data_IF_071585354670
#
_entry.id   IF_071585354670
#
_cell.length_a   1.000
_cell.length_b   1.000
_cell.length_c   1.000
_cell.angle_alpha   90.00
_cell.angle_beta   90.00
_cell.angle_gamma   90.00
#
_symmetry.space_group_name_H-M   'P 1'
#
loop_
_entity.id
_entity.type
_entity.pdbx_description
1 polymer ?
#
# COMPACT_ATOMS: atom_id res chain seq x y z
N UNK A 1 10.77 -24.63 -16.12
CA UNK A 1 8.88 -24.91 -15.67
C UNK A 1 7.78 -24.18 -16.42
N UNK A 2 7.01 -24.69 -16.80
CA UNK A 2 6.42 -23.73 -18.03
C UNK A 2 5.17 -23.15 -17.29
N UNK A 3 4.90 -21.71 -17.97
CA UNK A 3 4.30 -20.76 -17.51
C UNK A 3 2.56 -21.50 -17.03
N UNK A 4 2.25 -22.24 -17.88
CA UNK A 4 0.64 -22.97 -17.81
C UNK A 4 0.99 -23.95 -16.73
N UNK A 5 2.38 -24.14 -16.42
CA UNK A 5 2.55 -25.59 -14.75
C UNK A 5 2.53 -24.79 -13.41
N UNK A 6 2.48 -23.20 -13.32
CA UNK A 6 2.86 -22.74 -12.32
C UNK A 6 1.35 -22.21 -12.02
N UNK A 7 1.14 -22.29 -10.45
CA UNK A 7 -0.56 -22.02 -9.74
C UNK A 7 -1.10 -20.97 -10.41
N UNK A 8 -2.59 -20.48 -9.93
CA UNK A 8 -3.16 -19.41 -10.60
C UNK A 8 -2.33 -18.01 -10.19
N UNK A 9 -2.34 -17.95 -8.83
CA UNK A 9 -2.09 -16.79 -8.36
C UNK A 9 -0.32 -16.30 -8.63
N UNK A 10 0.31 -17.35 -8.74
CA UNK A 10 1.69 -17.10 -9.25
C UNK A 10 1.55 -16.37 -10.84
N UNK A 11 0.33 -17.38 -11.75
CA UNK A 11 0.82 -16.62 -13.22
C UNK A 11 -0.05 -15.04 -13.47
N UNK A 12 -1.08 -15.03 -12.17
CA UNK A 12 -1.52 -13.41 -12.29
C UNK A 12 -0.40 -12.46 -11.50
N UNK A 13 0.38 -13.07 -10.79
CA UNK A 13 1.30 -12.13 -9.86
C UNK A 13 2.34 -11.87 -11.45
N UNK A 14 2.48 -12.84 -12.21
CA UNK A 14 3.96 -12.51 -12.69
C UNK A 14 3.34 -11.53 -14.25
N UNK A 15 1.99 -11.90 -14.52
CA UNK A 15 1.30 -11.03 -15.55
C UNK A 15 0.97 -9.72 -15.08
N UNK A 16 0.58 -9.18 -14.10
CA UNK A 16 0.01 -7.89 -13.67
C UNK A 16 1.26 -7.27 -12.35
N UNK A 17 2.24 -7.61 -12.25
CA UNK A 17 3.12 -6.80 -11.62
C UNK A 17 4.37 -6.23 -12.70
N UNK A 18 4.62 -5.23 -13.00
CA UNK A 18 5.69 -4.70 -14.09
C UNK A 18 6.98 -5.33 -14.25
N UNK A 19 7.67 -5.59 -12.50
CA UNK A 19 9.03 -6.02 -12.04
C UNK A 19 8.85 -7.45 -12.62
N UNK A 20 8.24 -8.10 -12.15
CA UNK A 20 8.07 -9.80 -12.66
C UNK A 20 7.34 -10.00 -13.69
N UNK A 21 6.80 -9.44 -14.43
CA UNK A 21 6.35 -9.66 -15.86
C UNK A 21 7.76 -10.22 -16.95
N UNK A 22 7.45 -11.22 -17.57
CA UNK A 22 8.09 -11.82 -18.63
C UNK A 22 8.52 -10.65 -19.54
N UNK A 23 9.74 -10.68 -20.16
CA UNK A 23 10.40 -9.47 -21.65
C UNK A 23 9.42 -10.00 -22.32
N UNK A 24 9.71 -11.35 -23.07
CA UNK A 24 8.76 -11.78 -24.29
C UNK A 24 7.32 -11.67 -24.04
N UNK A 25 6.95 -11.79 -25.75
CA UNK A 25 5.11 -12.40 -25.47
C UNK A 25 4.71 -13.60 -24.93
N UNK A 26 5.64 -14.52 -25.19
CA UNK A 26 5.39 -15.81 -25.11
C UNK A 26 6.24 -16.27 -23.27
N UNK A 27 5.77 -15.94 -22.52
CA UNK A 27 6.68 -16.35 -21.21
C UNK A 27 7.77 -17.82 -21.18
N UNK A 28 7.53 -18.78 -21.95
CA UNK A 28 8.14 -20.28 -21.87
C UNK A 28 9.42 -19.46 -22.97
N UNK A 29 9.25 -18.67 -23.68
CA UNK A 29 10.69 -17.96 -24.28
C UNK A 29 11.65 -17.27 -23.76
N UNK A 30 11.17 -16.42 -22.34
CA UNK A 30 12.08 -16.02 -21.55
C UNK A 30 13.72 -16.64 -21.61
N UNK A 31 14.59 -15.87 -21.95
CA UNK A 31 15.85 -16.41 -21.47
C UNK A 31 16.50 -15.55 -20.14
N UNK A 32 17.89 -16.61 -19.38
CA UNK A 32 18.36 -15.79 -17.95
C UNK A 32 19.21 -14.49 -18.18
N UNK A 33 19.24 -14.00 -19.93
CA UNK A 33 19.88 -13.06 -19.95
C UNK A 33 19.25 -11.62 -19.92
N UNK A 34 17.82 -12.11 -20.66
CA UNK A 34 16.87 -10.98 -20.84
C UNK A 34 16.47 -10.72 -19.42
N UNK A 35 16.44 -11.34 -18.09
CA UNK A 35 16.47 -11.69 -17.16
C UNK A 35 16.72 -10.89 -16.12
N UNK A 36 18.49 -11.44 -16.21
CA UNK A 36 19.50 -10.12 -16.18
C UNK A 36 19.66 -8.84 -16.20
N UNK A 37 19.34 -8.59 -17.66
CA UNK A 37 19.04 -7.33 -18.22
C UNK A 37 18.41 -6.55 -17.31
N UNK A 38 16.80 -6.89 -17.79
CA UNK A 38 16.11 -6.52 -16.82
C UNK A 38 16.32 -6.22 -15.48
N UNK A 39 16.74 -7.00 -14.62
CA UNK A 39 17.07 -6.69 -13.46
C UNK A 39 18.04 -5.34 -13.60
N UNK A 40 18.98 -5.65 -14.21
CA UNK A 40 20.24 -3.96 -14.33
C UNK A 40 19.32 -3.36 -14.54
N UNK A 41 18.49 -2.90 -15.56
CA UNK A 41 17.75 -1.87 -15.99
C UNK A 41 16.91 -1.04 -14.77
N UNK A 42 16.47 -2.33 -13.82
CA UNK A 42 15.16 -1.86 -12.92
C UNK A 42 15.96 -1.36 -11.40
N UNK A 43 17.26 -1.80 -11.10
CA UNK A 43 18.33 -1.34 -9.97
C UNK A 43 18.81 0.32 -10.01
N UNK A 44 18.92 0.46 -11.66
CA UNK A 44 19.23 2.23 -12.04
C UNK A 44 18.43 3.19 -11.67
N UNK A 45 16.75 2.30 -12.02
CA UNK A 45 15.76 3.40 -11.39
C UNK A 45 15.88 4.31 -9.79
N UNK A 46 14.92 5.08 -9.99
CA UNK A 46 15.00 5.62 -8.09
C UNK A 46 14.06 4.42 -7.61
N UNK A 47 14.00 5.06 -5.98
CA UNK A 47 13.25 4.12 -5.10
C UNK A 47 11.92 4.33 -5.54
N UNK A 48 11.35 5.32 -5.11
CA UNK A 48 10.17 6.06 -5.57
C UNK A 48 9.77 5.03 -7.00
N UNK A 49 10.16 4.77 -7.70
CA UNK A 49 9.85 4.28 -9.31
C UNK A 49 9.63 2.83 -9.16
N UNK A 50 10.94 2.45 -8.17
CA UNK A 50 11.21 0.69 -7.81
C UNK A 50 10.22 -0.14 -7.11
N UNK A 51 9.39 0.93 -6.30
CA UNK A 51 8.23 0.71 -5.90
C UNK A 51 7.06 0.20 -6.62
N UNK A 52 7.28 2.01 -7.26
CA UNK A 52 5.55 1.44 -7.77
C UNK A 52 5.48 0.48 -9.20
N UNK A 53 6.67 0.07 -9.71
CA UNK A 53 7.08 -0.93 -10.50
C UNK A 53 6.87 -2.59 -9.82
N UNK A 54 6.88 -2.81 -8.55
CA UNK A 54 6.91 -3.73 -7.42
C UNK A 54 5.28 -4.20 -6.90
N UNK A 55 4.53 -2.60 -6.63
CA UNK A 55 3.41 -2.61 -5.93
C UNK A 55 2.44 -3.41 -6.70
N UNK A 56 1.80 -4.27 -5.44
CA UNK A 56 0.63 -4.84 -5.49
C UNK A 56 -0.68 -3.89 -6.00
N UNK A 57 -0.73 -2.37 -6.00
CA UNK A 57 -1.48 -1.74 -6.12
C UNK A 57 -1.86 -1.49 -7.35
N UNK A 58 -0.74 -1.48 -8.08
CA UNK A 58 -0.32 -1.38 -9.57
C UNK A 58 -0.69 -2.59 -10.10
N UNK A 59 -0.71 -4.00 -9.63
CA UNK A 59 -0.97 -4.91 -9.98
C UNK A 59 -2.65 -5.20 -10.16
N UNK A 60 -2.34 -4.74 -9.11
CA UNK A 60 -4.52 -4.56 -8.78
C UNK A 60 -5.23 -3.69 -9.79
N UNK A 61 -4.92 -2.47 -10.13
CA UNK A 61 -4.99 -1.66 -11.44
C UNK A 61 -5.31 -2.21 -12.63
N UNK A 62 -3.93 -2.69 -12.68
CA UNK A 62 -4.26 -3.49 -14.10
C UNK A 62 -4.88 -4.54 -14.16
N UNK A 63 -5.26 -5.41 -12.92
CA UNK A 63 -6.29 -6.33 -13.53
C UNK A 63 -7.40 -5.89 -13.24
N UNK A 64 -8.00 -4.80 -12.66
CA UNK A 64 -9.36 -4.03 -13.24
C UNK A 64 -9.33 -3.36 -14.51
N UNK A 65 -8.83 -2.91 -14.43
CA UNK A 65 -8.19 -3.00 -16.23
C UNK A 65 -8.66 -3.77 -17.50
N UNK A 66 -7.91 -5.30 -17.26
CA UNK A 66 -8.44 -6.60 -17.30
C UNK A 66 -9.79 -6.91 -17.65
N UNK A 67 -10.33 -6.76 -16.40
CA UNK A 67 -11.26 -7.47 -16.05
C UNK A 67 -12.64 -6.14 -16.86
N UNK A 68 -12.32 -4.79 -16.92
CA UNK A 68 -13.13 -4.10 -17.56
C UNK A 68 -13.25 -4.11 -18.98
N UNK A 69 -12.11 -4.95 -19.58
CA UNK A 69 -11.82 -5.38 -20.87
C UNK A 69 -11.76 -6.57 -21.19
N UNK A 70 -12.20 -7.44 -20.38
CA UNK A 70 -12.47 -8.46 -20.43
C UNK A 70 -10.84 -9.58 -21.61
N UNK A 71 -10.17 -8.74 -20.75
CA UNK A 71 -8.75 -9.22 -21.11
C UNK A 71 -8.34 -10.58 -20.55
N UNK A 72 -7.53 -11.24 -21.36
CA UNK A 72 -6.82 -12.62 -20.52
C UNK A 72 -5.32 -11.99 -20.46
N UNK A 73 -5.09 -12.88 -19.54
CA UNK A 73 -4.03 -13.26 -18.66
C UNK A 73 -2.44 -12.65 -19.61
N UNK A 74 -2.62 -13.24 -20.14
CA UNK A 74 -1.39 -12.88 -21.31
C UNK A 74 -1.73 -11.27 -21.79
N UNK A 75 -2.67 -10.51 -22.12
CA UNK A 75 -2.95 -9.56 -22.41
C UNK A 75 -2.27 -8.49 -21.49
N UNK A 76 -3.32 -8.69 -19.89
CA UNK A 76 -2.56 -8.40 -18.89
C UNK A 76 -1.31 -7.77 -18.83
N UNK A 77 -0.59 -8.68 -19.06
CA UNK A 77 1.13 -8.99 -19.06
C UNK A 77 2.04 -7.89 -20.34
N UNK A 78 1.05 -7.71 -21.59
CA UNK A 78 1.22 -6.88 -22.10
C UNK A 78 1.09 -5.19 -21.74
N UNK A 79 0.31 -5.03 -20.34
CA UNK A 79 -0.04 -3.74 -20.36
C UNK A 79 1.29 -3.33 -18.96
N UNK A 80 1.57 -5.05 -18.39
CA UNK A 80 2.71 -5.04 -17.47
C UNK A 80 4.00 -4.67 -17.90
N UNK A 81 4.11 -5.19 -18.92
CA UNK A 81 5.66 -4.86 -20.16
C UNK A 81 5.43 -3.49 -20.54
N UNK A 82 4.62 -2.94 -21.20
CA UNK A 82 4.43 -1.40 -21.33
C UNK A 82 4.87 -0.31 -20.09
N UNK A 83 4.47 -0.81 -19.21
CA UNK A 83 4.06 0.45 -17.83
C UNK A 83 5.90 0.11 -17.41
N UNK A 84 6.45 -1.15 -17.51
CA UNK A 84 7.80 -0.95 -17.43
C UNK A 84 8.61 -0.83 -17.76
N UNK A 85 8.34 -0.91 -19.85
CA UNK A 85 9.37 -0.14 -20.76
C UNK A 85 9.19 1.17 -20.57
N UNK A 86 8.22 1.77 -20.56
CA UNK A 86 8.14 3.41 -20.21
C UNK A 86 8.87 3.84 -18.90
N UNK A 87 8.96 3.11 -17.95
CA UNK A 87 9.67 3.43 -16.76
C UNK A 87 11.22 3.45 -17.02
N UNK A 88 11.59 2.19 -17.71
CA UNK A 88 12.99 2.15 -18.59
C UNK A 88 13.35 3.10 -19.60
N UNK A 89 12.67 3.95 -20.14
CA UNK A 89 13.29 5.14 -21.44
C UNK A 89 12.93 4.02 -22.55
N UNK A 90 12.32 2.73 -22.72
CA UNK A 90 12.58 2.14 -24.22
C UNK A 90 11.30 2.51 -24.84
N UNK A 91 10.38 3.01 -24.44
CA UNK A 91 9.01 3.17 -24.77
C UNK A 91 8.64 4.92 -24.56
N UNK A 92 7.87 5.44 -25.82
CA UNK A 92 7.58 6.82 -25.63
C UNK A 92 6.15 6.77 -25.42
N UNK A 93 5.16 7.72 -24.38
CA UNK A 93 3.88 7.34 -24.53
C UNK A 93 2.89 7.61 -26.27
N UNK A 94 3.37 8.32 -27.13
CA UNK A 94 2.88 8.07 -28.22
C UNK A 94 2.69 6.93 -29.26
N UNK A 95 3.60 5.98 -28.47
CA UNK A 95 3.79 4.70 -29.22
C UNK A 95 3.03 3.25 -28.29
N UNK A 96 2.04 3.64 -27.05
CA UNK A 96 1.33 2.75 -26.60
C UNK A 96 0.51 2.42 -27.20
N UNK A 97 -0.42 3.31 -27.75
CA UNK A 97 -1.80 2.31 -28.20
C UNK A 97 -1.43 1.08 -29.48
N UNK A 98 -0.18 1.73 -30.43
CA UNK A 98 0.13 1.08 -31.34
C UNK A 98 1.23 -0.13 -30.95
N UNK A 99 1.69 -0.40 -29.51
CA UNK A 99 2.13 -1.23 -29.07
C UNK A 99 1.18 -2.25 -28.67
N UNK A 100 0.45 -1.94 -27.78
CA UNK A 100 -0.80 -2.66 -26.99
C UNK A 100 -1.54 -2.95 -28.57
N UNK A 101 -1.97 -2.84 -29.50
CA UNK A 101 -2.63 -3.31 -30.47
C UNK A 101 -2.33 -4.38 -30.73
N UNK A 102 -0.95 -4.35 -31.36
CA UNK A 102 -0.03 -5.53 -31.91
C UNK A 102 0.35 -6.31 -31.28
N UNK A 103 0.92 -6.33 -29.79
CA UNK A 103 1.09 -7.52 -28.81
C UNK A 103 -0.61 -8.18 -28.60
N UNK A 104 -1.73 -7.38 -28.76
CA UNK A 104 -2.86 -7.86 -27.66
C UNK A 104 -3.88 -8.26 -29.00
N UNK A 105 -3.43 -7.87 -30.06
CA UNK A 105 -4.18 -8.40 -31.26
C UNK A 105 -5.67 -7.73 -31.24
N UNK A 106 -5.70 -6.45 -30.59
CA UNK A 106 -6.78 -6.21 -30.77
C UNK A 106 -7.19 -4.42 -31.61
N UNK A 107 -7.97 -4.21 -31.75
CA UNK A 107 -7.96 -2.90 -32.64
C UNK A 107 -7.66 -1.70 -31.90
N UNK A 108 -7.20 -0.71 -32.95
CA UNK A 108 -6.10 0.67 -32.54
C UNK A 108 -7.17 1.65 -31.63
N UNK A 109 -8.54 1.48 -31.95
CA UNK A 109 -9.22 1.88 -31.08
C UNK A 109 -9.36 1.66 -29.70
N UNK A 110 -9.61 0.44 -29.70
CA UNK A 110 -9.51 -0.49 -27.73
C UNK A 110 -8.83 0.04 -27.56
N UNK A 111 -7.09 -0.36 -27.77
CA UNK A 111 -5.62 -0.22 -27.50
C UNK A 111 -5.58 1.56 -27.02
N UNK A 112 -6.13 2.52 -27.35
CA UNK A 112 -6.05 3.76 -27.20
C UNK A 112 -6.95 3.98 -25.75
N UNK A 113 -8.05 3.35 -25.92
CA UNK A 113 -8.78 3.60 -24.59
C UNK A 113 -8.14 3.08 -23.04
N UNK A 114 -7.43 1.79 -23.46
CA UNK A 114 -6.69 1.35 -22.27
C UNK A 114 -5.13 2.21 -21.91
N UNK A 115 -5.13 2.64 -22.93
CA UNK A 115 -3.56 3.30 -22.66
C UNK A 115 -4.06 4.79 -21.87
N UNK A 116 -5.44 5.22 -22.18
CA UNK A 116 -5.77 6.53 -21.69
C UNK A 116 -6.31 6.10 -19.87
N UNK A 117 -6.64 4.77 -19.83
CA UNK A 117 -6.69 4.31 -18.16
C UNK A 117 -5.64 4.38 -17.77
N UNK A 118 -4.23 3.69 -18.38
CA UNK A 118 -3.25 3.28 -17.92
C UNK A 118 -2.10 4.84 -17.45
N UNK A 119 -2.30 5.19 -17.97
CA UNK A 119 -1.64 6.67 -17.84
C UNK A 119 -2.74 7.50 -16.70
N UNK A 120 -3.51 7.58 -17.01
CA UNK A 120 -4.44 8.59 -16.09
C UNK A 120 -4.53 7.80 -14.37
N UNK A 121 -4.43 6.69 -14.42
CA UNK A 121 -4.68 5.60 -13.09
C UNK A 121 -3.48 5.32 -12.50
N UNK A 122 -2.44 4.78 -13.71
CA UNK A 122 -0.87 4.19 -13.04
C UNK A 122 -0.21 4.96 -13.32
N UNK A 123 0.07 6.14 -14.63
CA UNK A 123 1.48 6.16 -14.59
C UNK A 123 1.34 7.31 -14.16
N UNK A 124 0.61 8.65 -14.43
CA UNK A 124 0.34 10.01 -13.89
C UNK A 124 -0.01 10.37 -12.52
N UNK A 125 -0.85 9.26 -11.77
CA UNK A 125 -1.43 8.72 -10.40
C UNK A 125 0.47 8.76 -9.70
N UNK A 126 0.83 9.56 -8.77
CA UNK A 126 1.47 9.34 -7.88
C UNK A 126 0.96 9.02 -6.61
N UNK A 127 -0.16 9.25 -5.96
CA UNK A 127 -0.81 9.24 -4.86
C UNK A 127 -0.17 7.07 -4.44
N UNK A 128 -0.19 6.31 -5.28
CA UNK A 128 -0.21 5.13 -5.70
C UNK A 128 1.12 4.84 -4.78
N UNK A 129 2.24 5.47 -5.05
CA UNK A 129 3.44 5.57 -4.40
C UNK A 129 3.48 5.83 -2.81
N UNK A 130 2.55 6.97 -2.46
CA UNK A 130 2.64 7.22 -0.68
C UNK A 130 1.68 6.03 0.35
N UNK A 131 1.04 5.46 -0.76
CA UNK A 131 0.51 4.41 0.05
C UNK A 131 1.30 2.92 0.63
N UNK A 132 2.24 2.77 -0.47
CA UNK A 132 2.92 1.51 -0.49
C UNK A 132 3.86 1.99 0.99
N UNK A 133 4.57 3.13 0.67
CA UNK A 133 5.19 3.69 2.32
C UNK A 133 4.92 3.38 3.28
N UNK A 134 3.47 3.45 3.52
CA UNK A 134 3.01 3.76 5.01
C UNK A 134 3.33 2.70 5.99
N UNK A 135 4.22 1.89 6.91
CA UNK A 135 3.92 1.32 7.89
C UNK A 135 3.23 1.58 8.74
N UNK A 136 2.14 0.64 9.38
CA UNK A 136 1.69 0.40 10.42
C UNK A 136 2.48 -0.52 11.55
N UNK A 137 2.09 0.75 12.92
CA UNK A 137 2.96 0.72 13.81
C UNK A 137 1.74 0.91 15.19
N UNK A 138 2.24 1.18 16.56
CA UNK A 138 1.81 1.80 17.68
C UNK A 138 2.52 2.68 17.65
N UNK A 139 1.76 4.07 18.14
CA UNK A 139 2.44 5.30 18.84
C UNK A 139 3.37 4.86 19.03
N UNK A 140 3.49 4.28 20.30
CA UNK A 140 4.70 4.33 21.12
C UNK A 140 5.56 3.43 20.37
N UNK A 141 5.59 2.84 19.77
CA UNK A 141 6.85 1.79 19.01
C UNK A 141 7.55 2.91 17.61
N UNK A 142 6.44 3.54 16.89
CA UNK A 142 6.16 4.92 16.12
C UNK A 142 7.45 5.89 16.58
N UNK A 143 7.23 6.25 17.98
CA UNK A 143 7.82 7.06 18.62
C UNK A 143 9.26 6.86 19.09
N UNK A 144 9.42 5.43 19.36
CA UNK A 144 11.04 4.81 19.55
C UNK A 144 11.51 4.59 18.62
N UNK A 145 10.89 4.22 17.93
CA UNK A 145 11.70 3.70 15.89
C UNK A 145 12.08 5.12 15.42
N UNK A 146 11.30 5.91 15.17
CA UNK A 146 11.06 7.48 14.56
C UNK A 146 11.37 8.91 15.48
N UNK A 147 12.41 9.02 15.98
CA UNK A 147 12.28 10.30 17.16
C UNK A 147 11.68 11.67 16.24
N UNK A 148 11.97 11.52 15.24
CA UNK A 148 11.31 13.22 14.48
C UNK A 148 9.81 13.37 14.80
N UNK A 149 9.23 11.93 14.43
CA UNK A 149 7.73 12.14 14.94
C UNK A 149 7.83 12.95 16.02
N UNK A 150 8.01 12.74 17.20
CA UNK A 150 7.95 13.47 18.39
C UNK A 150 7.91 14.74 18.20
N UNK A 151 8.57 15.67 17.29
CA UNK A 151 8.48 16.59 16.83
C UNK A 151 7.61 17.59 15.62
N UNK A 152 6.58 16.32 15.27
CA UNK A 152 5.89 16.45 13.98
C UNK A 152 4.33 17.74 14.80
N UNK A 153 4.55 18.61 13.99
CA UNK A 153 3.31 19.44 13.93
C UNK A 153 2.04 19.16 13.97
N UNK A 154 1.11 19.03 15.18
CA UNK A 154 -0.23 18.28 15.08
C UNK A 154 -1.50 19.07 14.55
N UNK A 155 -1.13 20.32 14.76
CA UNK A 155 -1.96 21.82 14.83
C UNK A 155 -1.42 22.90 14.88
N UNK A 156 -1.96 24.14 14.04
CA UNK A 156 -1.49 25.60 13.33
C UNK A 156 -1.46 26.44 14.76
N UNK A 157 -2.20 26.15 15.51
CA UNK A 157 -2.08 27.01 16.66
C UNK A 157 -1.31 26.47 18.42
N UNK A 158 -0.95 27.61 18.48
CA UNK A 158 0.19 27.19 20.18
C UNK A 158 -0.38 26.07 21.04
N UNK A 159 -0.08 25.71 21.98
CA UNK A 159 -0.57 24.95 23.09
C UNK A 159 -0.35 25.70 24.74
N UNK A 160 -1.32 25.80 25.54
CA UNK A 160 -0.87 25.93 26.70
C UNK A 160 -0.63 24.81 27.73
N UNK A 161 -0.14 24.36 28.37
CA UNK A 161 0.35 23.41 29.19
C UNK A 161 0.89 23.53 30.16
N UNK A 162 0.05 23.17 31.17
CA UNK A 162 0.25 23.03 32.71
C UNK A 162 1.63 23.02 32.92
N UNK A 163 2.18 24.19 34.16
CA UNK A 163 3.67 24.38 34.55
C UNK A 163 4.74 25.50 33.53
N UNK A 164 3.80 25.34 32.16
CA UNK A 164 4.48 26.39 31.76
C UNK A 164 3.98 28.12 31.79
N UNK A 165 4.87 29.01 31.60
CA UNK A 165 4.32 30.42 31.42
C UNK A 165 4.18 30.94 30.39
N UNK A 166 4.50 29.78 28.84
CA UNK A 166 4.12 30.72 27.56
C UNK A 166 3.73 29.11 27.00
N UNK A 167 2.82 29.69 25.96
CA UNK A 167 2.20 28.81 24.68
C UNK A 167 3.49 28.27 24.12
N UNK A 168 3.43 27.01 23.61
CA UNK A 168 4.29 25.95 23.07
C UNK A 168 4.01 25.79 21.93
N UNK A 169 4.76 25.45 20.84
CA UNK A 169 4.33 24.95 19.40
C UNK A 169 3.80 23.38 20.08
N UNK A 170 2.41 23.40 18.71
CA UNK A 170 2.03 22.21 19.07
C UNK A 170 2.27 20.81 18.52
N UNK A 171 3.44 20.20 18.80
CA UNK A 171 4.47 19.38 18.50
C UNK A 171 3.42 17.94 18.93
N UNK A 172 3.29 16.65 18.51
CA UNK A 172 3.02 15.42 19.25
C UNK A 172 3.42 14.90 20.52
N UNK A 173 4.88 15.58 20.68
CA UNK A 173 5.21 15.50 22.23
C UNK A 173 4.69 15.92 23.31
N UNK A 174 4.33 17.66 22.66
CA UNK A 174 3.63 18.21 23.60
C UNK A 174 1.90 17.97 23.86
N UNK A 175 1.43 17.55 22.52
CA UNK A 175 -0.21 17.76 22.93
C UNK A 175 -0.07 16.09 23.98
N UNK A 176 0.91 15.07 23.40
CA UNK A 176 0.54 14.01 24.64
C UNK A 176 0.49 14.13 26.63
N UNK A 177 1.78 15.00 26.12
CA UNK A 177 1.77 15.65 27.98
C UNK A 177 0.93 17.04 28.02
N UNK A 178 0.11 17.69 27.30
CA UNK A 178 -1.35 18.28 27.89
C UNK A 178 -2.31 17.43 27.85
N UNK A 179 -2.32 16.21 27.40
CA UNK A 179 -3.19 15.08 27.47
C UNK A 179 -2.96 13.98 28.46
N UNK A 180 -1.52 14.51 29.28
CA UNK A 180 -1.52 13.34 30.29
C UNK A 180 -1.68 14.13 31.78
N UNK A 181 -1.38 16.03 31.73
CA UNK A 181 -2.17 16.79 32.44
C UNK A 181 -3.13 16.95 32.77
N UNK A 182 -3.64 16.82 31.97
CA UNK A 182 -5.51 17.18 32.05
C UNK A 182 -6.22 15.79 32.44
N UNK A 183 -6.02 14.62 31.85
CA UNK A 183 -6.71 13.58 31.93
C UNK A 183 -5.94 12.30 33.15
N UNK A 184 -4.52 12.64 33.14
CA UNK A 184 -4.07 11.76 34.13
C UNK A 184 -3.44 10.18 33.66
N UNK A 185 -2.16 9.77 33.92
CA UNK A 185 -1.91 8.66 33.36
C UNK A 185 -2.72 7.53 33.86
N UNK A 186 -2.77 6.55 32.79
CA UNK A 186 -3.50 4.81 32.58
C UNK A 186 -4.00 4.80 31.73
N UNK A 187 -5.30 3.57 31.72
CA UNK A 187 -6.14 3.21 31.46
C UNK A 187 -7.48 4.82 31.34
N UNK A 188 -8.24 4.97 29.88
CA UNK A 188 -8.97 6.23 30.06
C UNK A 188 -9.98 5.99 29.67
N UNK A 189 -10.94 5.98 30.41
CA UNK A 189 -12.52 6.21 29.83
C UNK A 189 -12.74 7.13 28.84
N UNK A 190 -13.69 6.37 27.76
CA UNK A 190 -14.01 6.93 26.48
C UNK A 190 -14.43 8.55 26.46
N UNK A 191 -15.25 8.48 27.47
CA UNK A 191 -15.41 9.74 28.27
C UNK A 191 -14.80 10.82 28.85
N UNK A 192 -14.02 10.44 29.04
CA UNK A 192 -12.44 11.42 29.98
C UNK A 192 -12.04 11.63 28.41
N UNK A 193 -11.86 11.13 27.22
CA UNK A 193 -11.35 11.36 25.80
C UNK A 193 -11.77 12.25 25.31
N UNK A 194 -13.39 12.03 25.04
CA UNK A 194 -14.65 12.93 24.78
C UNK A 194 -13.90 14.23 25.23
N UNK A 195 -14.50 14.27 26.47
CA UNK A 195 -14.35 15.78 27.42
C UNK A 195 -12.90 16.07 26.89
N UNK A 196 -12.13 16.15 26.83
CA UNK A 196 -10.70 16.39 26.57
C UNK A 196 -10.79 17.16 25.25
N UNK A 197 -11.17 16.22 24.34
CA UNK A 197 -11.42 16.49 22.92
C UNK A 197 -11.98 18.09 22.34
N UNK A 198 -13.34 18.09 23.48
CA UNK A 198 -14.41 19.04 23.19
C UNK A 198 -14.19 20.14 23.97
N UNK A 199 -13.88 20.08 25.44
CA UNK A 199 -13.73 20.88 26.59
C UNK A 199 -12.44 21.40 26.98
N UNK A 200 -11.85 20.66 26.58
CA UNK A 200 -9.77 21.28 26.84
C UNK A 200 -10.09 22.71 26.41
N UNK A 201 -9.33 23.48 27.59
CA UNK A 201 -8.74 24.90 26.75
C UNK A 201 -7.85 24.96 25.76
N UNK A 202 -7.64 23.71 25.58
CA UNK A 202 -6.51 23.98 23.99
C UNK A 202 -7.65 23.33 22.60
N UNK A 203 -7.84 22.69 23.18
CA UNK A 203 -8.96 21.96 22.21
C UNK A 203 -10.07 22.39 21.48
N UNK A 204 -10.46 23.32 22.27
CA UNK A 204 -12.01 24.05 21.91
C UNK A 204 -11.83 24.72 21.02
N UNK A 205 -10.85 25.67 20.58
CA UNK A 205 -10.63 26.43 19.20
C UNK A 205 -9.98 25.62 17.81
N UNK A 206 -9.84 24.09 18.29
CA UNK A 206 -9.19 23.35 16.85
C UNK A 206 -10.26 23.05 15.63
N UNK A 207 -9.85 23.61 14.71
CA UNK A 207 -10.63 22.67 13.42
C UNK A 207 -11.24 21.23 13.57
N UNK A 208 -12.32 20.91 12.71
CA UNK A 208 -12.78 19.51 12.91
C UNK A 208 -11.35 18.28 12.45
N UNK A 209 -10.87 18.70 11.28
CA UNK A 209 -9.96 17.90 10.80
C UNK A 209 -8.89 18.35 12.57
N UNK A 210 -8.17 19.17 12.63
CA UNK A 210 -7.08 18.76 13.46
C UNK A 210 -7.73 18.02 15.13
N UNK A 211 -8.74 18.38 15.40
CA UNK A 211 -9.41 17.41 16.49
C UNK A 211 -9.74 15.64 16.01
N UNK A 212 -10.06 15.57 14.65
CA UNK A 212 -9.59 14.31 14.02
C UNK A 212 -8.04 13.72 14.25
N UNK A 213 -7.26 14.45 13.52
CA UNK A 213 -6.29 14.01 14.14
C UNK A 213 -5.83 13.70 15.57
N UNK A 214 -6.15 14.54 16.36
CA UNK A 214 -6.01 14.35 17.76
C UNK A 214 -6.46 13.61 18.50
N UNK A 215 -7.71 12.88 17.94
CA UNK A 215 -8.50 11.82 18.11
C UNK A 215 -7.97 10.47 17.95
N UNK A 216 -7.20 10.63 16.77
CA UNK A 216 -6.66 9.25 16.38
C UNK A 216 -5.17 9.00 17.40
N UNK A 217 -4.80 10.03 17.64
CA UNK A 217 -2.99 10.34 18.40
C UNK A 217 -3.75 9.22 19.48
N UNK A 218 -4.90 10.35 20.00
CA UNK A 218 -5.03 9.79 21.20
C UNK A 218 -5.79 8.42 21.32
N UNK A 219 -6.26 7.84 20.55
CA UNK A 219 -7.18 6.53 20.23
C UNK A 219 -6.08 5.87 20.15
N UNK A 220 -4.55 5.67 19.53
CA UNK A 220 -3.63 5.16 19.91
C UNK A 220 -2.74 5.17 20.61
N UNK A 221 -2.57 6.11 21.29
CA UNK A 221 -2.16 5.89 23.05
C UNK A 221 -2.19 5.39 23.89
N UNK A 222 -4.00 5.12 24.11
CA UNK A 222 -4.77 4.55 24.83
C UNK A 222 -4.96 3.08 24.67
N UNK A 223 -5.89 2.97 23.65
CA UNK A 223 -5.45 1.59 22.63
C UNK A 223 -4.80 0.76 22.01
N UNK A 224 -3.55 1.53 22.00
CA UNK A 224 -2.17 0.89 21.08
C UNK A 224 -2.59 0.03 19.83
N UNK A 225 -4.03 1.35 19.46
CA UNK A 225 -4.04 1.04 17.67
C UNK A 225 -3.19 1.43 16.90
N UNK A 226 -3.15 0.86 15.49
CA UNK A 226 -2.09 1.18 14.40
C UNK A 226 -1.87 2.26 14.65
N UNK A 227 -1.08 3.17 14.08
CA UNK A 227 -0.91 4.66 12.81
C UNK A 227 -0.20 4.15 11.72
N UNK A 228 -0.34 4.92 10.61
CA UNK A 228 0.18 4.85 9.47
C UNK A 228 1.78 5.73 9.43
N UNK A 229 2.37 4.95 9.24
CA UNK A 229 3.83 6.33 9.31
C UNK A 229 4.08 6.30 8.07
N UNK A 230 4.96 6.86 7.37
CA UNK A 230 5.76 7.44 6.10
C UNK A 230 7.53 7.55 7.03
N UNK A 231 8.06 6.04 6.33
CA UNK A 231 9.59 6.01 7.33
C UNK A 231 10.37 6.94 6.52
N UNK A 232 10.31 7.48 5.22
CA UNK A 232 10.87 8.85 4.33
C UNK A 232 11.34 10.01 5.69
N UNK A 233 10.11 9.99 5.52
CA UNK A 233 9.75 11.33 6.59
C UNK A 233 9.77 11.48 7.71
N UNK A 234 9.74 10.42 8.63
CA UNK A 234 9.33 10.10 9.59
C UNK A 234 8.16 10.60 10.09
N UNK A 235 7.42 10.50 9.79
CA UNK A 235 5.87 11.65 9.82
C UNK A 235 4.76 10.76 9.94
N UNK A 236 3.73 10.67 11.15
CA UNK A 236 2.52 10.27 10.84
C UNK A 236 1.60 10.64 10.00
N UNK A 237 1.29 9.84 8.99
CA UNK A 237 0.07 10.19 7.87
C UNK A 237 -1.25 10.24 8.65
N UNK A 238 -1.87 11.31 8.63
CA UNK A 238 -3.20 10.85 9.31
C UNK A 238 -3.98 10.87 7.81
N UNK A 239 -4.72 9.74 7.50
CA UNK A 239 -6.24 9.75 6.27
C UNK A 239 -7.27 10.34 6.71
N UNK A 240 -7.33 11.39 6.09
CA UNK A 240 -8.84 12.00 5.64
C UNK A 240 -10.18 10.94 6.09
N UNK A 241 -9.82 10.03 5.06
CA UNK A 241 -10.92 9.31 5.26
C UNK A 241 -10.94 8.04 6.36
N UNK A 242 -9.94 7.57 6.86
CA UNK A 242 -10.27 6.12 8.08
C UNK A 242 -10.90 6.70 8.70
N UNK A 243 -11.19 7.55 9.66
CA UNK A 243 -11.75 8.03 10.44
C UNK A 243 -13.74 7.57 11.21
N UNK A 244 -14.28 7.57 9.31
CA UNK A 244 -15.45 7.41 9.19
C UNK A 244 -15.86 6.34 9.11
N UNK A 245 -15.24 5.16 8.75
CA UNK A 245 -15.50 3.50 9.08
C UNK A 245 -15.30 3.24 10.86
N UNK A 246 -14.53 3.53 11.25
CA UNK A 246 -14.95 3.29 12.83
C UNK A 246 -16.07 3.33 13.84
N UNK A 247 -17.20 4.45 13.20
CA UNK A 247 -18.47 4.87 13.72
C UNK A 247 -19.42 4.10 13.03
N UNK A 248 -19.29 3.40 12.28
CA UNK A 248 -20.11 2.17 11.41
C UNK A 248 -20.58 0.95 12.27
N UNK A 249 -19.16 0.70 12.96
CA UNK A 249 -19.67 -0.41 13.44
C UNK A 249 -20.68 -0.95 15.00
N UNK A 250 -21.28 0.50 15.48
CA UNK A 250 -21.73 0.65 16.35
C UNK A 250 -23.69 0.73 16.23
N UNK A 251 -24.17 0.89 15.24
CA UNK A 251 -25.39 1.23 14.99
C UNK A 251 -26.40 0.05 14.54
N UNK A 252 -25.68 -1.15 14.85
CA UNK A 252 -26.83 -2.08 14.64
C UNK A 252 -27.35 -2.99 15.73
N UNK A 253 -26.85 -2.44 16.69
CA UNK A 253 -27.47 -3.09 18.12
C UNK A 253 -28.49 -2.13 19.36
N UNK A 254 -29.18 -0.67 18.69
CA UNK A 254 -29.79 -0.66 19.52
C UNK A 254 -31.56 0.19 19.12
N UNK A 255 -31.82 -0.49 18.40
CA UNK A 255 -33.62 -1.18 17.90
C UNK A 255 -33.75 -2.59 18.00
N UNK A 256 -33.79 -3.11 19.28
CA UNK A 256 -34.91 -3.85 19.85
C UNK A 256 -35.09 -4.35 21.22
N UNK A 257 -35.44 -3.18 21.69
CA UNK A 257 -36.26 -3.62 23.02
C UNK A 257 -37.10 -1.96 23.96
N UNK A 258 -38.34 -1.73 23.00
CA UNK A 258 -38.95 -0.96 24.08
C UNK A 258 -40.90 -1.21 23.37
N UNK A 259 -40.98 -2.82 23.80
CA UNK A 259 -42.39 -3.16 24.55
C UNK A 259 -42.84 -2.65 25.53
N UNK A 260 -43.38 -1.50 25.99
CA UNK A 260 -43.94 -1.22 26.99
C UNK A 260 -45.34 -1.04 26.88
N UNK A 261 -46.10 -1.66 27.15
CA UNK A 261 -47.95 -1.64 27.57
C UNK A 261 -47.89 -0.83 28.24
N UNK A 262 -49.09 0.04 28.22
CA UNK A 262 -50.25 0.15 28.96
C UNK A 262 -50.78 1.13 28.39
N UNK A 263 -52.38 1.32 28.00
CA UNK A 263 -53.09 2.08 28.89
C UNK A 263 -53.34 4.03 28.63
N UNK A 264 -53.77 4.23 27.89
CA UNK A 264 -55.15 5.31 28.39
C UNK A 264 -55.86 5.78 27.56
N UNK A 265 -57.24 5.26 27.41
CA UNK A 265 -58.12 5.57 27.07
C UNK A 265 -58.54 7.58 27.08
N UNK A 266 -58.78 8.03 26.07
CA UNK A 266 -59.50 9.12 25.66
C UNK A 266 -60.22 9.36 24.33
N UNK A 267 -61.82 9.02 24.61
CA UNK A 267 -62.16 9.60 23.64
C UNK A 267 -62.53 11.29 23.44
N UNK A 268 -62.14 11.88 22.50
CA UNK A 268 -63.08 13.06 22.13
C UNK A 268 -62.78 13.56 20.81
N UNK A 269 -64.21 13.19 20.18
CA UNK A 269 -64.42 13.69 19.07
C UNK A 269 -64.05 15.31 18.69
N UNK A 270 -63.57 15.77 17.45
CA UNK A 270 -63.74 16.38 16.46
C UNK A 270 -63.46 16.15 14.85
N UNK A 271 -64.15 16.16 13.91
CA UNK A 271 -64.93 17.40 13.88
C UNK A 271 -64.33 17.76 12.00
N UNK A 272 -65.45 17.70 11.15
CA UNK A 272 -65.01 16.97 9.55
C UNK A 272 -64.36 18.04 8.92
N UNK A 273 -63.75 17.97 8.07
CA UNK A 273 -63.45 18.58 6.89
C UNK A 273 -63.83 17.36 5.60
N UNK A 274 -63.97 17.71 4.67
CA UNK A 274 -64.99 16.97 3.27
C UNK A 274 -64.33 17.85 2.08
N UNK A 275 -62.88 17.31 1.22
CA UNK A 275 -62.85 17.54 -0.08
C UNK A 275 -62.02 16.78 -0.63
N UNK A 276 -62.93 15.71 -1.49
CA UNK A 276 -63.05 15.48 -2.80
C UNK A 276 -61.52 15.21 -3.64
N UNK A 277 -61.60 13.79 -3.97
CA UNK A 277 -61.55 13.19 -5.29
C UNK A 277 -60.63 13.99 -6.07
N UNK A 278 -59.78 13.67 -6.61
CA UNK A 278 -59.25 12.98 -8.07
C UNK A 278 -58.90 11.85 -8.46
N UNK A 279 -59.47 10.92 -9.26
CA UNK A 279 -59.30 9.70 -10.32
C UNK A 279 -58.52 9.66 -11.05
N UNK A 280 -57.22 9.16 -11.07
CA UNK A 280 -56.84 8.35 -12.34
C UNK A 280 -55.25 7.43 -12.11
N UNK A 281 -55.74 6.54 -11.48
CA UNK A 281 -55.01 5.22 -12.38
C UNK A 281 -53.99 4.67 -12.48
N UNK A 282 -54.20 3.72 -12.75
CA UNK A 282 -52.61 2.48 -12.86
C UNK A 282 -52.29 1.40 -11.96
N UNK A 283 -52.40 0.28 -11.70
CA UNK A 283 -51.69 -0.75 -11.67
C UNK A 283 -50.98 -2.05 -10.79
N UNK A 284 -51.84 -3.01 -10.97
CA UNK A 284 -52.03 -4.07 -10.08
C UNK A 284 -50.24 -4.68 -9.54
N UNK A 285 -50.11 -4.57 -8.57
CA UNK A 285 -48.90 -5.80 -8.10
C UNK A 285 -49.45 -6.01 -6.92
N UNK A 286 -50.36 -7.57 -6.73
CA UNK A 286 -51.03 -8.13 -5.20
C UNK A 286 -50.97 -9.34 -6.24
N UNK A 287 -49.51 -10.22 -5.28
CA UNK A 287 -49.44 -11.21 -5.72
C UNK A 287 -48.08 -12.06 -5.35
N UNK A 288 -47.96 -12.64 -4.85
CA UNK A 288 -46.50 -13.50 -4.21
C UNK A 288 -45.77 -13.03 -3.15
N UNK A 289 -46.36 -12.92 -1.71
CA UNK A 289 -46.01 -12.83 -0.90
C UNK A 289 -46.32 -13.75 0.42
N UNK A 290 -46.67 -15.18 0.08
CA UNK A 290 -47.51 -16.17 1.01
C UNK A 290 -47.00 -17.23 0.46
N UNK A 291 -45.56 -17.76 0.79
CA UNK A 291 -45.41 -19.56 0.30
C UNK A 291 -43.30 -19.28 0.70
N UNK A 292 -43.11 -19.30 1.80
CA UNK A 292 -42.06 -19.63 2.53
C UNK A 292 -41.67 -19.90 3.76
N UNK A 293 -42.80 -20.40 4.07
CA UNK A 293 -42.42 -20.84 5.47
C UNK A 293 -43.21 -22.32 6.07
N UNK A 294 -42.26 -23.39 5.94
CA UNK A 294 -42.31 -24.83 5.98
C UNK A 294 -41.10 -25.43 5.48
N UNK A 295 -39.82 -25.10 6.11
CA UNK A 295 -38.80 -26.14 5.88
C UNK A 295 -38.01 -25.39 6.65
N UNK A 296 -38.12 -25.66 8.39
CA UNK A 296 -36.81 -25.89 9.06
C UNK A 296 -37.44 -26.43 10.46
N UNK A 297 -38.11 -27.72 10.63
CA UNK A 297 -38.75 -28.10 11.65
C UNK A 297 -38.08 -29.95 11.60
N UNK A 298 -36.40 -30.18 12.11
CA UNK A 298 -36.05 -31.15 12.22
C UNK A 298 -34.91 -31.28 12.42
N UNK A 299 -33.88 -30.73 13.53
CA UNK A 299 -33.02 -30.92 13.68
C UNK A 299 -32.30 -30.64 15.53
N UNK A 300 -32.65 -30.63 16.22
CA UNK A 300 -32.59 -30.60 17.55
C UNK A 300 -33.55 -31.38 18.59
N UNK A 301 -32.33 -32.53 18.62
CA UNK A 301 -32.39 -33.38 19.94
C UNK A 301 -30.67 -33.51 20.07
N UNK A 302 -30.16 -33.53 21.78
CA UNK A 302 -29.18 -34.24 22.38
C UNK A 302 -28.01 -33.09 22.01
N UNK A 303 -27.93 -32.58 23.26
CA UNK A 303 -26.77 -32.43 24.24
C UNK A 303 -27.13 -31.47 25.65
N UNK A 304 -27.40 -32.35 26.83
CA UNK A 304 -27.59 -31.69 27.93
C UNK A 304 -26.09 -32.28 28.70
N UNK A 305 -24.98 -31.30 28.94
CA UNK A 305 -23.71 -31.06 29.26
C UNK A 305 -24.02 -30.20 30.41
N UNK A 306 -23.71 -30.49 31.59
CA UNK A 306 -23.83 -29.68 32.75
C UNK A 306 -22.68 -28.83 33.30
N UNK A 307 -22.65 -27.71 33.22
CA UNK A 307 -21.64 -26.99 33.38
C UNK A 307 -21.80 -26.79 34.91
N UNK A 308 -20.68 -27.27 35.73
CA UNK A 308 -20.29 -27.20 37.04
C UNK A 308 -20.75 -25.64 37.67
N UNK A 309 -21.44 -25.23 38.63
CA UNK A 309 -21.15 -23.64 39.53
C UNK A 309 -19.86 -23.40 40.15
N UNK A 310 -19.19 -22.25 39.09
CA UNK A 310 -17.86 -21.70 39.90
C UNK A 310 -18.21 -21.10 40.75
N UNK A 311 -18.09 -21.15 42.24
CA UNK A 311 -18.17 -19.97 43.19
C UNK A 311 -17.63 -18.65 42.90
N UNK A 312 -18.32 -17.75 43.26
CA UNK A 312 -17.53 -16.23 42.83
C UNK A 312 -16.49 -16.08 43.97
N UNK A 313 -15.06 -15.60 43.67
CA UNK A 313 -14.51 -15.26 44.65
C UNK A 313 -14.63 -14.26 45.61
N UNK A 314 -14.67 -14.08 46.74
CA UNK A 314 -14.65 -13.04 47.82
C UNK A 314 -13.34 -12.00 47.76
N UNK A 315 -13.85 -10.78 47.22
CA UNK A 315 -12.83 -9.30 47.65
C UNK A 315 -12.81 -9.02 48.73
N UNK A 316 -11.42 -9.32 49.00
CA UNK A 316 -11.16 -8.44 49.83
C UNK A 316 -10.59 -7.75 49.71
N UNK A 317 -11.13 -6.17 50.21
CA UNK A 317 -10.88 -4.84 50.84
C UNK A 317 -8.81 -4.60 51.05
N UNK A 318 -7.92 -4.33 50.67
CA UNK A 318 -6.75 -4.20 50.90
C UNK A 318 -6.63 -2.55 50.75
N UNK A 319 -6.99 -1.93 52.23
CA UNK A 319 -6.53 -0.33 52.37
C UNK A 319 -4.69 -0.60 52.59
N UNK A 320 -3.98 0.22 52.17
CA UNK A 320 -2.60 0.38 52.34
C UNK A 320 -1.77 0.49 51.82
N UNK A 321 -1.74 2.00 51.28
CA UNK A 321 -0.04 2.76 50.53
C UNK A 321 0.85 1.92 51.14
N UNK A 322 2.01 1.91 50.75
CA UNK A 322 3.59 1.77 50.20
C UNK A 322 3.91 1.51 48.96
N UNK A 323 4.61 2.99 47.88
CA UNK A 323 5.46 1.90 46.98
C UNK A 323 6.65 2.03 46.95
N UNK A 324 7.23 0.89 47.24
CA UNK A 324 8.39 0.60 47.31
C UNK A 324 9.11 -0.28 46.15
N UNK A 325 9.32 0.46 45.37
CA UNK A 325 9.69 -0.30 43.79
C UNK A 325 11.51 -1.18 43.98
N UNK A 326 10.98 -2.13 44.91
CA UNK A 326 12.51 -2.93 44.80
C UNK A 326 11.97 -4.17 45.33
N UNK A 327 10.82 -4.69 44.79
CA UNK A 327 10.40 -6.34 44.79
C UNK A 327 11.21 -7.77 43.94
N UNK A 328 12.01 -8.38 44.28
CA UNK A 328 12.36 -9.53 43.43
C UNK A 328 11.56 -10.38 43.09
N UNK A 329 10.23 -9.84 42.56
CA UNK A 329 9.34 -11.26 42.17
C UNK A 329 9.54 -10.71 40.03
N UNK A 330 10.50 -9.46 39.61
CA UNK A 330 10.01 -9.87 38.44
C UNK A 330 11.51 -9.68 37.73
N UNK A 331 12.35 -10.43 38.59
CA UNK A 331 13.44 -11.07 37.84
C UNK A 331 13.71 -12.57 37.36
N UNK A 332 12.62 -13.51 38.12
CA UNK A 332 12.51 -14.26 37.65
C UNK A 332 11.65 -14.60 36.59
N UNK A 333 10.94 -14.14 35.99
CA UNK A 333 9.93 -14.27 35.04
C UNK A 333 11.21 -14.06 33.36
N UNK A 334 12.48 -13.18 33.73
CA UNK A 334 13.11 -13.06 32.37
C UNK A 334 13.81 -14.34 32.07
N UNK A 335 14.78 -14.63 33.52
CA UNK A 335 15.52 -16.21 33.06
C UNK A 335 15.07 -17.24 32.21
N UNK A 336 13.98 -17.62 32.75
CA UNK A 336 13.21 -18.76 31.80
C UNK A 336 12.63 -18.80 30.23
N UNK A 337 12.54 -17.12 29.84
CA UNK A 337 12.63 -16.72 28.34
C UNK A 337 13.60 -16.81 27.25
N UNK A 338 14.73 -16.43 27.98
CA UNK A 338 16.09 -16.03 27.65
C UNK A 338 16.74 -17.89 27.18
N UNK A 339 16.39 -18.99 28.16
CA UNK A 339 16.10 -20.54 27.65
C UNK A 339 15.64 -20.96 26.36
N UNK A 340 14.68 -20.83 26.06
CA UNK A 340 14.22 -21.20 25.16
C UNK A 340 14.11 -20.37 23.91
N UNK A 341 14.86 -19.36 23.60
CA UNK A 341 15.26 -18.25 22.60
C UNK A 341 16.54 -18.60 22.46
N UNK A 342 17.33 -19.38 23.43
CA UNK A 342 18.53 -19.78 23.07
C UNK A 342 18.70 -21.02 22.62
N UNK A 343 17.69 -21.99 22.69
CA UNK A 343 17.56 -23.44 21.76
C UNK A 343 17.27 -23.34 20.46
N UNK A 344 16.19 -22.48 20.45
CA UNK A 344 16.04 -22.49 18.89
C UNK A 344 16.87 -21.62 18.20
N UNK A 345 17.93 -20.67 18.38
CA UNK A 345 18.83 -20.46 17.90
C UNK A 345 19.75 -21.13 17.14
N UNK A 346 20.29 -21.94 18.29
CA UNK A 346 20.96 -23.08 18.11
C UNK A 346 20.36 -24.27 17.19
N UNK A 347 19.49 -24.35 17.27
CA UNK A 347 18.49 -25.53 16.05
C UNK A 347 18.87 -25.28 14.96
N UNK A 348 18.59 -24.00 14.61
CA UNK A 348 18.90 -23.27 13.37
C UNK A 348 20.27 -23.66 12.40
N UNK A 349 21.14 -22.87 13.57
CA UNK A 349 23.06 -23.14 13.14
C UNK A 349 23.26 -24.10 12.92
N UNK A 350 22.74 -25.39 13.58
CA UNK A 350 23.05 -26.62 13.20
C UNK A 350 22.29 -27.56 11.65
N UNK A 351 21.14 -27.33 11.21
CA UNK A 351 20.89 -27.16 10.35
C UNK A 351 20.98 -26.53 9.16
N UNK A 352 22.04 -25.61 9.58
CA UNK A 352 22.48 -24.24 8.17
C UNK A 352 24.23 -25.18 8.21
N UNK A 353 24.74 -26.55 8.91
CA UNK A 353 25.92 -26.96 8.55
C UNK A 353 25.43 -28.06 8.13
N UNK A 354 24.90 -28.74 8.32
CA UNK A 354 24.20 -29.86 6.98
C UNK A 354 24.01 -29.35 5.81
N UNK A 355 23.76 -28.16 5.24
CA UNK A 355 23.28 -27.79 3.98
C UNK A 355 24.77 -27.53 2.84
N UNK A 356 25.86 -27.33 3.84
CA UNK A 356 27.18 -26.95 3.23
C UNK A 356 27.86 -28.20 2.73
N UNK A 357 27.72 -29.17 3.57
CA UNK A 357 28.38 -30.84 3.30
C UNK A 357 27.80 -31.36 1.80
N UNK A 358 26.56 -30.78 1.47
CA UNK A 358 26.13 -31.20 0.25
C UNK A 358 26.68 -30.84 -1.08
N UNK A 359 27.52 -29.59 -0.84
CA UNK A 359 28.69 -29.25 -1.80
C UNK A 359 29.80 -29.58 -2.34
N UNK A 360 30.55 -30.46 -1.80
CA UNK A 360 32.34 -30.94 -1.42
C UNK A 360 32.23 -32.09 -2.04
N UNK A 361 31.18 -33.02 -2.68
CA UNK A 361 31.16 -34.31 -3.23
C UNK A 361 31.51 -34.52 -4.65
N UNK A 362 31.91 -33.07 -5.36
CA UNK A 362 32.09 -33.50 -6.59
C UNK A 362 33.16 -32.75 -7.36
N UNK A 363 34.57 -33.02 -6.86
CA UNK A 363 35.70 -32.66 -7.63
C UNK A 363 36.90 -33.39 -6.67
N UNK A 364 37.01 -34.62 -7.25
CA UNK A 364 38.41 -35.58 -7.41
C UNK A 364 38.89 -35.80 -8.65
N UNK A 365 39.60 -35.07 -9.03
CA UNK A 365 40.64 -34.72 -10.27
C UNK A 365 42.13 -34.69 -9.99
N UNK A 366 42.47 -35.54 -9.46
CA UNK A 366 44.21 -35.53 -9.70
C UNK A 366 44.80 -34.15 -10.40
N UNK A 367 45.38 -32.88 -9.63
CA UNK A 367 46.87 -32.85 -10.15
C UNK A 367 47.50 -31.63 -9.20
N UNK A 368 48.77 -32.73 -8.68
CA UNK A 368 49.82 -32.11 -8.26
C UNK A 368 49.93 -31.14 -8.38
N UNK A 369 50.09 -29.64 -7.84
CA UNK A 369 50.78 -28.05 -8.14
C UNK A 369 51.60 -27.82 -6.85
N UNK A 370 52.82 -27.88 -6.61
CA UNK A 370 53.62 -27.47 -5.59
C UNK A 370 53.78 -26.00 -5.96
N UNK A 371 53.86 -25.24 -4.90
CA UNK A 371 54.03 -23.60 -5.16
C UNK A 371 55.42 -23.32 -4.61
N UNK A 372 56.50 -23.40 -4.91
CA UNK A 372 57.50 -22.71 -4.96
C UNK A 372 57.63 -21.36 -5.29
N UNK A 373 58.38 -20.33 -4.17
CA UNK A 373 59.41 -19.12 -4.61
C UNK A 373 58.30 -18.12 -5.01
N UNK A 374 58.27 -17.20 -3.98
CA UNK A 374 58.64 -15.68 -4.44
C UNK A 374 59.66 -15.10 -5.68
N UNK A 375 59.17 -14.55 -6.52
CA UNK A 375 59.21 -13.83 -7.58
C UNK A 375 59.73 -12.11 -7.03
N UNK A 376 60.70 -11.82 -7.16
CA UNK A 376 60.79 -9.73 -7.13
C UNK A 376 59.91 -9.19 -8.14
N UNK A 377 59.75 -8.36 -8.46
CA UNK A 377 59.69 -7.21 -9.14
C UNK A 377 60.27 -6.60 -10.06
N UNK A 378 60.69 -7.14 -11.58
CA UNK A 378 61.37 -5.90 -12.42
C UNK A 378 60.87 -4.47 -12.35
N UNK A 379 62.11 -3.62 -11.98
CA UNK A 379 62.21 -2.45 -12.07
C UNK A 379 61.83 -1.91 -13.38
N UNK A 380 61.24 -1.43 -14.77
CA UNK A 380 61.04 -0.44 -15.16
C UNK A 380 62.17 0.94 -15.47
N UNK A 381 63.49 0.72 -16.28
CA UNK A 381 63.89 1.32 -17.01
C UNK A 381 63.35 1.74 -18.20
N UNK A 382 63.86 3.43 -18.45
CA UNK A 382 62.97 3.55 -19.79
C UNK A 382 63.96 3.43 -21.19
N UNK A 383 63.33 3.30 -21.93
CA UNK A 383 63.91 3.65 -23.44
C UNK A 383 62.70 4.60 -24.24
N UNK A 384 63.54 5.67 -24.36
CA UNK A 384 62.76 6.46 -25.72
C UNK A 384 63.36 5.80 -27.29
N UNK A 385 62.33 5.47 -27.76
CA UNK A 385 62.72 5.83 -29.18
C UNK A 385 61.91 5.63 -29.92
N UNK A 386 61.51 6.61 -30.92
CA UNK A 386 61.28 6.77 -32.62
C UNK A 386 59.81 6.05 -32.83
N UNK A 387 58.96 6.72 -32.92
CA UNK A 387 57.79 7.00 -33.51
C UNK A 387 58.12 7.02 -34.97
N UNK A 388 57.93 6.04 -36.05
CA UNK A 388 58.50 6.38 -37.54
C UNK A 388 56.15 6.33 -37.60
N UNK A 389 56.05 7.32 -38.04
CA UNK A 389 54.78 7.37 -39.22
C UNK A 389 54.57 6.74 -40.42
N UNK A 390 53.46 5.39 -39.92
CA UNK A 390 52.98 4.98 -41.43
C UNK A 390 51.94 4.07 -41.05
N UNK A 391 50.71 3.98 -41.53
CA UNK A 391 49.48 3.45 -41.64
C UNK A 391 48.63 3.73 -41.01
N UNK A 392 47.89 4.79 -41.62
CA UNK A 392 46.12 5.17 -41.57
C UNK A 392 45.11 4.60 -42.15
N UNK A 393 44.00 3.57 -41.87
CA UNK A 393 43.22 3.41 -42.81
C UNK A 393 42.26 4.11 -43.90
N UNK A 394 42.57 3.96 -44.91
CA UNK A 394 41.56 4.82 -46.03
C UNK A 394 39.78 4.97 -45.22
N UNK A 395 39.48 6.19 -45.05
CA UNK A 395 37.63 6.28 -44.85
C UNK A 395 37.47 6.39 -46.55
N UNK A 396 36.43 5.87 -46.95
CA UNK A 396 36.21 6.30 -48.26
C UNK A 396 35.39 7.15 -47.88
N UNK A 397 35.60 8.81 -48.77
CA UNK A 397 34.45 9.98 -48.76
C UNK A 397 33.45 9.56 -49.62
N UNK A 398 32.50 9.47 -49.40
CA UNK A 398 30.83 9.71 -49.93
C UNK A 398 30.65 10.87 -50.41
N UNK A 399 30.99 11.11 -51.39
CA UNK A 399 30.74 12.41 -52.62
C UNK A 399 29.59 13.02 -52.53
N UNK A 400 29.85 14.25 -52.36
CA UNK A 400 28.88 15.55 -52.45
C UNK A 400 28.66 15.79 -53.97
N UNK A 401 27.53 15.35 -54.29
CA UNK A 401 27.29 15.23 -55.73
C UNK A 401 26.00 16.60 -55.91
N UNK A 402 26.94 18.08 -56.67
CA UNK A 402 26.04 18.74 -57.42
C UNK A 402 25.01 18.76 -58.07
N UNK A 403 23.85 19.01 -57.53
CA UNK A 403 22.86 18.66 -58.97
C UNK A 403 22.60 20.62 -59.39
N UNK A 404 23.10 20.73 -60.83
CA UNK A 404 22.73 21.49 -61.72
C UNK A 404 20.95 21.09 -61.74
N UNK A 405 19.96 21.94 -62.47
CA UNK A 405 18.87 21.20 -63.06
C UNK A 405 18.37 22.72 -63.36
N UNK A 406 18.53 23.43 -64.45
CA UNK A 406 17.48 24.23 -65.47
C UNK A 406 16.33 24.10 -64.79
N UNK A 407 15.57 25.74 -64.97
CA UNK A 407 14.01 26.23 -64.75
C UNK A 407 13.29 25.76 -65.90
N UNK A 408 12.18 25.48 -65.44
CA UNK A 408 10.80 25.50 -66.02
C UNK A 408 9.95 26.47 -65.33
N UNK A 409 9.57 27.71 -65.78
CA UNK A 409 8.93 28.77 -65.58
C UNK A 409 7.26 28.03 -66.45
N UNK A 410 6.55 27.37 -65.23
CA UNK A 410 5.25 27.88 -65.83
C UNK A 410 4.13 27.61 -64.85
N UNK A 411 3.45 29.35 -64.66
CA UNK A 411 1.89 29.28 -64.37
C UNK A 411 0.89 28.39 -63.44
N UNK A 412 0.70 28.97 -61.94
CA UNK A 412 -0.49 28.39 -61.26
C UNK A 412 -0.66 29.44 -60.04
N UNK A 413 -0.79 30.50 -61.21
CA UNK A 413 -2.12 31.96 -60.19
C UNK A 413 -3.67 31.22 -59.98
N UNK A 414 -3.91 30.70 -59.40
CA UNK A 414 -5.67 30.36 -59.09
C UNK A 414 -5.92 31.57 -58.97
N UNK A 415 -7.37 31.90 -59.78
CA UNK A 415 -8.17 33.20 -60.17
C UNK A 415 -9.09 32.87 -58.51
N UNK A 416 -9.26 33.59 -58.26
CA UNK A 416 -10.66 34.26 -57.31
C UNK A 416 -11.60 34.42 -58.34
N UNK A 417 -12.21 34.09 -58.12
CA UNK A 417 -13.37 34.71 -58.78
C UNK A 417 -14.71 35.74 -58.52
N UNK A 418 -15.57 36.18 -59.08
CA UNK A 418 -16.25 37.33 -58.69
C UNK A 418 -17.44 36.26 -58.12
N UNK A 419 -17.99 36.97 -57.00
CA UNK A 419 -19.27 36.93 -56.14
C UNK A 419 -19.90 37.21 -56.90
N UNK A 420 -20.97 37.04 -57.91
CA UNK A 420 -21.75 37.90 -58.06
C UNK A 420 -23.53 37.06 -58.24
N UNK A 421 -24.39 36.68 -57.04
CA UNK A 421 -25.62 37.51 -57.39
C UNK A 421 -26.64 37.23 -55.59
#
# INVERSE_FOLDING_TARGET
>A
MKFAELDKKTQIRLSTIPQCVFVTVNPDDETPKQVMERQDKFLKLSEKIQDKLLSEQVSKKIQQIGEGYNLSLLQMASIARLIRNYYFGDIKEINFANILASEMKIDLQRAEKIVRYVLDTIIKNDELVDEISKIKLTLEQALEKYPKIKSQILTEKMINISGRPYPVKATISNWIKDYYSVVGAGNRDIMKRSNYLYNSKNTKFLSNEEKKKLATLIKSLDENSLVNINPEKEEIVFDARQNSQDNVIKKDTFLDNKKISTNSNSNKSFGGIKKNISKGAIVNFRNDFQNREKVSRDLKKNNKETIPEMKKPKITHIQGNDWNLKSDHFKKSKKKKRGIIKKIFNKRIQNNKNLDSRFENKKKIDSRIHFSSSQQLPIEKGNKNKIDEEYLPKFDKIGNKKNQKDGVKDNFFGKIGPIDE
#
